data_IF_214972845482
#
_entry.id   IF_214972845482
#
_cell.length_a   1.000
_cell.length_b   1.000
_cell.length_c   1.000
_cell.angle_alpha   90.00
_cell.angle_beta   90.00
_cell.angle_gamma   90.00
#
_symmetry.space_group_name_H-M   'P 1'
#
loop_
_entity.id
_entity.type
_entity.pdbx_description
1 polymer ?
#
# COMPACT_ATOMS: atom_id res chain seq x y z
N UNK A 1 12.19 -19.51 12.08
CA UNK A 1 12.98 -18.88 11.48
C UNK A 1 14.13 -18.09 12.02
N UNK A 2 14.71 -17.05 11.18
CA UNK A 2 15.15 -16.15 11.80
C UNK A 2 13.96 -15.34 12.22
N UNK A 3 14.26 -14.54 13.51
CA UNK A 3 13.27 -13.66 13.81
C UNK A 3 12.18 -12.98 13.08
N UNK A 4 12.64 -12.44 11.70
CA UNK A 4 12.56 -11.61 10.32
C UNK A 4 11.42 -12.53 9.78
N UNK A 5 11.35 -14.30 9.41
CA UNK A 5 10.64 -14.94 9.28
C UNK A 5 9.36 -14.77 9.49
N UNK A 6 9.64 -14.96 10.78
CA UNK A 6 8.27 -15.40 11.77
C UNK A 6 7.38 -14.15 12.12
N UNK A 7 7.84 -12.65 12.04
CA UNK A 7 7.06 -11.34 12.11
C UNK A 7 6.64 -11.06 10.67
N UNK A 8 7.17 -11.26 10.07
CA UNK A 8 7.43 -11.18 8.49
C UNK A 8 5.71 -12.24 7.87
N UNK A 9 5.94 -13.15 8.46
CA UNK A 9 4.51 -14.45 8.35
C UNK A 9 3.50 -13.67 8.39
N UNK A 10 2.70 -13.11 9.41
CA UNK A 10 1.59 -11.93 10.11
C UNK A 10 1.38 -11.31 8.94
N UNK A 11 2.44 -10.21 7.89
CA UNK A 11 1.78 -9.57 6.54
C UNK A 11 2.02 -10.53 5.89
N UNK A 12 2.35 -11.40 5.39
CA UNK A 12 2.22 -12.70 4.01
C UNK A 12 0.44 -12.74 4.28
N UNK A 13 0.29 -13.50 5.71
CA UNK A 13 -0.91 -14.29 5.91
C UNK A 13 -2.13 -13.20 6.18
N UNK A 14 -1.90 -11.99 6.26
CA UNK A 14 -2.37 -10.75 6.33
C UNK A 14 -3.20 -10.61 4.60
N UNK A 15 -1.87 -10.39 3.64
CA UNK A 15 -2.52 -9.55 2.44
C UNK A 15 -2.62 -11.20 1.73
N UNK A 16 -2.68 -12.75 1.51
CA UNK A 16 -3.00 -13.50 1.30
C UNK A 16 -4.41 -13.68 1.81
N UNK A 17 -5.08 -13.21 2.75
CA UNK A 17 -6.16 -13.77 3.12
C UNK A 17 -6.97 -12.31 2.13
N UNK A 18 -6.47 -11.51 2.03
CA UNK A 18 -7.04 -10.20 0.53
C UNK A 18 -7.34 -11.13 -0.34
N UNK A 19 -5.96 -11.61 -1.05
CA UNK A 19 -5.68 -12.51 -2.36
C UNK A 19 -6.85 -13.72 -2.76
N UNK A 20 -6.82 -13.99 -1.05
CA UNK A 20 -8.11 -15.27 -2.04
C UNK A 20 -9.17 -15.01 -1.24
N UNK A 21 -9.56 -13.79 -1.30
CA UNK A 21 -11.00 -13.89 -0.97
C UNK A 21 -12.01 -14.14 -1.74
N UNK A 22 -12.77 -15.23 -1.54
CA UNK A 22 -13.68 -15.37 -2.31
C UNK A 22 -15.14 -14.24 -3.05
N UNK A 23 -14.58 -13.11 -2.46
CA UNK A 23 -15.71 -11.87 -2.69
C UNK A 23 -15.13 -10.72 -2.48
N UNK A 24 -15.38 -9.50 -3.53
CA UNK A 24 -14.31 -8.52 -3.30
C UNK A 24 -14.57 -7.52 -2.50
N UNK A 25 -13.06 -7.61 -2.15
CA UNK A 25 -12.50 -6.79 -0.96
C UNK A 25 -12.58 -5.19 -1.49
N UNK A 26 -12.26 -4.40 -0.69
CA UNK A 26 -12.95 -2.52 -1.00
C UNK A 26 -11.62 -2.48 0.63
N UNK A 27 -10.88 -1.51 -0.04
CA UNK A 27 -10.08 -0.55 1.13
C UNK A 27 -10.14 0.59 1.05
N UNK A 28 -11.24 0.93 2.69
CA UNK A 28 -11.57 2.20 2.50
C UNK A 28 -10.53 2.83 3.78
N UNK A 29 -9.43 3.87 2.89
CA UNK A 29 -8.40 4.16 4.04
C UNK A 29 -8.57 5.93 3.74
N UNK A 30 -8.08 6.58 5.07
CA UNK A 30 -8.21 7.69 6.12
C UNK A 30 -6.95 8.22 6.88
N UNK A 31 -6.29 8.87 5.84
CA UNK A 31 -5.31 9.54 7.14
C UNK A 31 -3.94 8.34 6.37
N UNK A 32 -3.23 8.10 7.21
CA UNK A 32 -1.63 7.15 6.72
C UNK A 32 -2.03 6.00 6.48
N UNK A 33 -1.73 5.81 4.95
CA UNK A 33 -1.52 4.51 4.02
C UNK A 33 -0.22 4.76 4.25
N UNK A 34 0.34 3.74 5.36
CA UNK A 34 1.63 3.18 5.09
C UNK A 34 2.18 1.61 5.26
N UNK A 35 3.44 1.03 4.93
CA UNK A 35 3.86 -0.08 5.22
C UNK A 35 2.99 -0.99 4.76
N UNK A 36 2.10 -1.81 6.06
CA UNK A 36 1.33 -2.81 5.89
C UNK A 36 -0.19 -2.12 5.59
N UNK A 37 -0.51 -0.95 5.58
CA UNK A 37 -1.37 -0.67 5.39
C UNK A 37 -1.77 -0.48 3.53
N UNK A 38 -0.35 -0.24 2.80
CA UNK A 38 0.17 -0.27 1.40
C UNK A 38 -0.30 -1.75 0.86
N UNK A 39 0.06 -2.69 1.78
CA UNK A 39 0.07 -3.64 1.83
C UNK A 39 -1.08 -4.74 1.63
N UNK A 40 -2.45 -3.82 2.38
CA UNK A 40 -3.32 -4.62 2.53
C UNK A 40 -4.12 -3.84 1.31
N UNK A 41 -4.13 -2.30 1.28
CA UNK A 41 -4.62 -1.32 -0.18
C UNK A 41 -4.17 -2.32 -1.69
N UNK A 42 -2.65 -2.05 -1.63
CA UNK A 42 -2.79 -2.94 -2.25
C UNK A 42 -3.22 -4.80 -3.09
N UNK A 43 -3.33 -4.99 -2.26
CA UNK A 43 -3.58 -6.57 -2.18
C UNK A 43 -5.41 -6.85 -2.36
N UNK A 44 -5.91 -5.18 -1.98
CA UNK A 44 -7.85 -4.93 -2.26
C UNK A 44 -7.81 -5.26 -3.97
N UNK A 45 -9.09 -5.57 -4.25
CA UNK A 45 -9.63 -5.32 -5.60
C UNK A 45 -9.99 -3.82 -6.05
N UNK A 46 -10.34 -2.51 -4.92
CA UNK A 46 -10.59 -1.38 -5.39
C UNK A 46 -10.26 -0.63 -4.00
N UNK A 47 -9.69 0.55 -4.25
CA UNK A 47 -8.96 1.63 -2.84
C UNK A 47 -9.97 2.74 -3.09
N UNK A 48 -10.79 3.18 -2.18
CA UNK A 48 -11.19 4.50 -1.64
C UNK A 48 -10.72 4.91 -0.68
N UNK A 49 -10.54 6.20 -1.25
CA UNK A 49 -9.58 7.02 -0.24
C UNK A 49 -10.56 8.29 0.13
N UNK A 50 -10.19 9.11 1.31
CA UNK A 50 -10.17 10.26 2.08
C UNK A 50 -9.53 11.11 1.11
N UNK A 51 -9.80 12.71 1.57
CA UNK A 51 -9.04 13.73 0.72
C UNK A 51 -8.17 13.82 1.82
N UNK A 52 -7.77 13.40 3.13
CA UNK A 52 -6.56 13.73 3.53
C UNK A 52 -5.50 12.51 3.83
N UNK A 53 -6.31 11.29 2.82
CA UNK A 53 -5.46 10.16 2.82
C UNK A 53 -3.85 10.58 2.12
N UNK A 54 -2.94 9.86 2.68
CA UNK A 54 -1.67 9.89 2.25
C UNK A 54 -1.22 8.27 1.69
N UNK A 55 -0.07 8.13 1.17
CA UNK A 55 0.50 6.90 0.65
C UNK A 55 2.00 6.98 1.05
N UNK A 56 2.79 6.30 1.32
CA UNK A 56 4.01 5.87 1.17
C UNK A 56 4.75 4.83 1.94
N UNK A 57 5.97 4.38 1.67
CA UNK A 57 6.58 3.33 2.12
C UNK A 57 8.11 3.75 2.77
N UNK A 58 8.23 4.54 4.04
CA UNK A 58 9.01 5.57 4.69
C UNK A 58 9.94 4.79 5.58
N UNK A 59 9.83 2.89 5.27
CA UNK A 59 10.63 2.25 5.86
C UNK A 59 12.40 2.64 5.08
N UNK A 60 12.60 2.86 3.85
CA UNK A 60 14.14 2.83 3.84
C UNK A 60 14.78 4.02 4.74
N UNK A 61 13.85 4.94 5.59
CA UNK A 61 14.74 6.21 6.41
C UNK A 61 15.21 4.81 7.40
N UNK A 62 14.93 3.59 7.49
CA UNK A 62 15.21 2.62 9.00
C UNK A 62 16.08 1.21 8.38
N UNK A 63 16.27 1.62 7.23
CA UNK A 63 17.17 0.28 6.18
C UNK A 63 16.34 -1.08 6.41
N UNK A 64 14.64 -0.81 5.83
CA UNK A 64 14.02 -1.50 5.74
C UNK A 64 13.01 -1.82 4.38
N UNK A 65 12.56 -2.47 3.38
CA UNK A 65 11.48 -2.27 2.60
C UNK A 65 10.79 -3.73 2.59
N UNK A 66 9.46 -3.21 2.74
CA UNK A 66 8.48 -3.82 2.44
C UNK A 66 7.29 -3.70 1.68
N UNK A 67 6.42 -4.71 1.44
CA UNK A 67 5.22 -4.20 1.00
C UNK A 67 5.43 -3.71 -0.79
N UNK A 68 6.53 -3.89 -1.09
CA UNK A 68 6.84 -2.75 -2.78
C UNK A 68 6.11 -3.55 -3.77
N UNK A 69 5.97 -5.10 -3.68
CA UNK A 69 5.12 -5.72 -5.00
C UNK A 69 3.49 -5.59 -4.86
N UNK A 70 3.16 -4.57 -3.56
CA UNK A 70 1.62 -4.28 -3.20
C UNK A 70 1.76 -2.31 -3.78
N UNK A 71 2.62 -1.66 -3.41
CA UNK A 71 2.84 -0.29 -4.02
C UNK A 71 2.61 -0.59 -5.59
N UNK A 72 3.14 -1.50 -5.90
CA UNK A 72 3.56 -1.83 -7.69
C UNK A 72 1.88 -1.71 -8.19
N UNK A 73 1.05 -2.44 -7.31
CA UNK A 73 -0.35 -2.76 -8.24
C UNK A 73 -1.00 -1.52 -8.06
N UNK A 74 -0.71 -0.68 -7.08
CA UNK A 74 -1.63 0.64 -6.82
C UNK A 74 -0.70 1.42 -7.79
N UNK A 75 0.88 1.62 -7.86
CA UNK A 75 0.84 2.37 -9.47
C UNK A 75 1.70 2.05 -10.15
N UNK A 76 2.08 2.76 -11.13
CA UNK A 76 3.08 2.82 -12.46
C UNK A 76 4.78 2.35 -11.55
N UNK A 77 5.12 1.58 -12.48
CA UNK A 77 7.12 1.07 -12.02
C UNK A 77 8.00 2.41 -11.41
N UNK A 78 7.51 3.64 -12.36
CA UNK A 78 8.44 4.58 -12.56
C UNK A 78 7.97 5.17 -10.88
N UNK A 79 6.91 5.74 -10.88
CA UNK A 79 6.43 5.98 -9.31
C UNK A 79 6.84 5.30 -8.39
N UNK A 80 6.33 3.86 -8.02
CA UNK A 80 6.96 3.34 -7.34
C UNK A 80 8.53 2.93 -6.80
N UNK A 81 9.60 2.87 -7.61
CA UNK A 81 10.57 2.97 -7.26
C UNK A 81 11.20 4.02 -6.81
N UNK A 82 10.20 5.44 -7.31
CA UNK A 82 10.75 6.68 -6.54
C UNK A 82 9.94 6.60 -5.28
N UNK A 83 8.95 6.54 -4.94
CA UNK A 83 8.48 6.43 -3.93
C UNK A 83 9.42 5.21 -2.93
N UNK A 84 9.52 4.26 -3.55
CA UNK A 84 10.34 3.07 -2.56
C UNK A 84 12.13 4.08 -2.01
N UNK A 85 12.23 4.44 -3.38
CA UNK A 85 14.10 5.15 -2.90
C UNK A 85 14.03 6.52 -2.25
N UNK A 86 12.91 7.18 -2.07
CA UNK A 86 12.83 8.35 -1.41
C UNK A 86 12.33 8.30 -0.27
N UNK A 87 11.51 7.99 -0.01
CA UNK A 87 10.83 7.35 0.71
C UNK A 87 9.26 8.69 0.48
N UNK A 88 9.29 9.15 -0.37
CA UNK A 88 8.11 10.10 -0.37
C UNK A 88 6.84 9.58 -0.59
N UNK A 89 6.37 10.08 -0.01
CA UNK A 89 4.84 9.96 0.33
C UNK A 89 3.81 10.92 -1.22
N UNK A 90 2.70 10.97 -0.99
CA UNK A 90 1.69 10.99 -2.63
C UNK A 90 0.41 11.57 -1.39
N UNK A 91 -0.56 12.38 -1.83
CA UNK A 91 -1.93 12.60 -1.58
C UNK A 91 -2.90 11.63 -2.15
N UNK A 92 -3.80 11.48 -1.74
CA UNK A 92 -5.14 11.11 -2.29
C UNK A 92 -5.40 11.36 -3.99
N UNK A 93 -4.97 12.60 -4.14
CA UNK A 93 -5.49 13.23 -5.40
C UNK A 93 -4.62 12.55 -6.59
N UNK A 94 -3.33 12.72 -6.02
CA UNK A 94 -2.35 12.08 -7.00
C UNK A 94 -2.55 10.89 -7.06
N UNK A 95 -2.92 10.56 -5.85
CA UNK A 95 -3.26 8.66 -6.31
C UNK A 95 -4.05 8.26 -7.01
N UNK A 96 -5.20 9.07 -7.49
CA UNK A 96 -6.37 9.37 -7.99
C UNK A 96 -5.99 9.77 -9.56
N UNK A 97 -5.05 10.31 -9.14
CA UNK A 97 -4.74 11.27 -10.54
C UNK A 97 -3.42 9.96 -11.50
N UNK A 98 -3.04 9.32 -10.79
CA UNK A 98 -2.06 8.21 -11.32
C UNK A 98 -2.79 7.18 -11.44
N UNK A 99 -4.13 6.99 -10.94
CA UNK A 99 -4.75 5.42 -11.47
C UNK A 99 -4.66 4.44 -10.22
N UNK A 100 -3.89 4.98 -9.33
CA UNK A 100 -3.93 3.98 -8.30
C UNK A 100 -4.75 3.68 -6.96
N UNK A 101 -6.11 4.37 -6.96
CA UNK A 101 -7.23 4.29 -6.36
C UNK A 101 -8.36 4.69 -7.20
N UNK A 102 -9.43 4.33 -6.55
CA UNK A 102 -10.85 4.78 -8.14
C UNK A 102 -11.43 5.47 -7.47
N UNK A 103 -11.67 6.24 -6.12
CA UNK A 103 -11.94 7.70 -6.14
C UNK A 103 -11.56 7.93 -4.98
N UNK A 104 -11.53 9.15 -4.87
CA UNK A 104 -11.58 10.36 -3.40
C UNK A 104 -12.63 10.86 -2.74
N UNK A 105 -13.06 10.69 -1.45
CA UNK A 105 -14.08 10.93 -1.29
C UNK A 105 -13.51 11.75 0.54
N UNK A 106 -15.33 12.72 0.67
CA UNK A 106 -14.70 13.24 2.31
C UNK A 106 -14.44 12.77 2.99
#
# INVERSE_FOLDING_TARGET
>A
GTKIVDVNRGCYDTFAAIYDCPVPVISAVHGYCLGGGIGISGASDIVIAAEDASFSLPEIDRGALGAATHLMRLFGMQKTRRMLYTGEAIDAQEALRLGGIESVVP
#
